data_IF_968983329461
#
_entry.id   IF_968983329461
#
_cell.length_a   1.000
_cell.length_b   1.000
_cell.length_c   1.000
_cell.angle_alpha   90.00
_cell.angle_beta   90.00
_cell.angle_gamma   90.00
#
_symmetry.space_group_name_H-M   'P 1'
#
loop_
_entity.id
_entity.type
_entity.pdbx_description
1 polymer ?
#
# COMPACT_ATOMS: atom_id res chain seq x y z
N UNK A 1 43.86 16.70 16.64
CA UNK A 1 44.17 15.27 17.70
C UNK A 1 43.39 15.25 18.64
N UNK A 2 42.94 14.56 19.12
CA UNK A 2 42.26 14.01 20.12
C UNK A 2 43.65 13.32 21.13
N UNK A 3 43.47 14.01 22.26
CA UNK A 3 44.57 13.32 23.15
C UNK A 3 43.84 12.14 23.38
N UNK A 4 45.28 11.03 23.32
CA UNK A 4 45.00 9.57 24.08
C UNK A 4 44.23 8.97 25.59
N UNK A 5 44.54 10.23 26.19
CA UNK A 5 43.73 10.33 27.81
C UNK A 5 42.42 10.86 27.82
N UNK A 6 41.87 11.10 26.39
CA UNK A 6 40.14 11.56 26.48
C UNK A 6 39.86 10.24 26.23
N UNK A 7 40.33 9.66 25.02
CA UNK A 7 40.35 8.29 24.16
C UNK A 7 40.16 7.51 26.02
N UNK A 8 40.75 6.90 26.78
CA UNK A 8 41.31 6.45 28.00
C UNK A 8 40.06 6.38 29.09
N UNK A 9 39.26 8.11 29.02
CA UNK A 9 38.54 7.94 29.73
C UNK A 9 36.77 7.72 29.14
N UNK A 10 36.62 7.41 27.91
CA UNK A 10 35.45 6.91 27.19
C UNK A 10 35.30 5.62 27.65
N UNK A 11 36.39 4.88 27.25
CA UNK A 11 36.58 3.21 27.98
C UNK A 11 36.37 2.79 29.46
N UNK A 12 36.64 4.06 30.08
CA UNK A 12 36.10 3.45 31.59
C UNK A 12 34.83 3.37 32.16
N UNK A 13 33.79 4.16 31.40
CA UNK A 13 32.21 4.59 31.42
C UNK A 13 31.46 3.55 30.46
N UNK A 14 31.86 2.81 29.88
CA UNK A 14 30.94 1.99 29.67
C UNK A 14 31.29 0.76 30.25
N UNK A 15 29.79 0.08 30.33
CA UNK A 15 29.48 -1.22 31.36
C UNK A 15 30.06 -2.06 30.77
N UNK A 16 31.08 -3.29 30.62
CA UNK A 16 31.11 -4.63 30.41
C UNK A 16 29.66 -5.22 29.52
N UNK A 17 29.85 -5.77 28.70
CA UNK A 17 28.94 -6.31 28.00
C UNK A 17 29.01 -8.02 29.05
N UNK A 18 28.28 -7.80 29.61
CA UNK A 18 28.04 -9.27 30.76
C UNK A 18 27.16 -10.11 29.31
N UNK A 19 27.64 -11.21 29.08
CA UNK A 19 26.92 -12.31 28.36
C UNK A 19 25.83 -13.05 28.77
N UNK A 20 24.63 -13.44 28.29
CA UNK A 20 24.03 -14.71 28.12
C UNK A 20 22.74 -14.68 29.32
N UNK A 21 21.73 -14.97 28.99
CA UNK A 21 20.66 -15.80 29.92
C UNK A 21 19.12 -15.84 29.12
N UNK A 22 19.16 -16.55 28.14
CA UNK A 22 18.38 -17.46 27.72
C UNK A 22 17.46 -17.52 28.45
N UNK A 23 16.10 -16.69 28.29
CA UNK A 23 15.06 -16.70 28.54
C UNK A 23 13.93 -17.12 27.88
N UNK A 24 13.73 -18.40 28.14
CA UNK A 24 12.11 -19.09 27.01
C UNK A 24 11.33 -19.47 28.42
N UNK A 25 10.22 -18.75 28.62
CA UNK A 25 8.85 -18.83 28.76
C UNK A 25 7.85 -18.06 28.71
N UNK A 26 6.87 -18.49 28.30
CA UNK A 26 5.60 -17.60 27.71
C UNK A 26 4.94 -16.84 28.53
N UNK A 27 5.51 -15.76 27.86
CA UNK A 27 4.54 -14.20 27.88
C UNK A 27 3.25 -14.57 27.49
N UNK A 28 2.21 -15.15 28.47
CA UNK A 28 0.53 -14.75 28.49
C UNK A 28 0.62 -13.69 27.84
N UNK A 29 0.10 -13.28 26.73
CA UNK A 29 -0.21 -12.03 26.53
C UNK A 29 -1.62 -11.23 26.73
N UNK A 30 -1.78 -10.37 28.18
CA UNK A 30 -1.87 -9.72 28.32
C UNK A 30 -2.70 -8.83 27.47
N UNK A 31 -3.78 -9.06 27.65
CA UNK A 31 -4.57 -8.31 26.11
C UNK A 31 -4.15 -6.80 26.09
N UNK A 32 -3.44 -6.40 25.00
CA UNK A 32 -3.50 -4.98 24.92
C UNK A 32 -4.53 -4.35 24.47
N UNK A 33 -5.04 -3.43 25.11
CA UNK A 33 -7.00 -2.98 24.80
C UNK A 33 -6.10 -1.72 23.80
N UNK A 34 -5.67 -2.44 22.55
CA UNK A 34 -5.81 -1.53 21.37
C UNK A 34 -6.61 -2.30 20.02
N UNK A 35 -7.32 -1.50 19.37
CA UNK A 35 -8.06 -1.52 18.51
C UNK A 35 -6.76 -1.97 17.37
N UNK A 36 -6.48 -2.59 16.63
CA UNK A 36 -5.71 -2.51 15.64
C UNK A 36 -5.90 -1.80 14.87
N UNK A 37 -4.92 -1.06 14.24
CA UNK A 37 -5.32 0.22 13.19
C UNK A 37 -4.46 -0.44 11.71
N UNK A 38 -5.09 -0.21 10.35
CA UNK A 38 -4.43 -0.41 9.43
C UNK A 38 -4.22 1.10 8.50
N UNK A 39 -3.33 1.23 7.77
CA UNK A 39 -3.15 2.67 6.85
C UNK A 39 -3.00 2.15 5.54
N UNK A 40 -4.15 2.67 5.03
CA UNK A 40 -4.20 2.45 3.39
C UNK A 40 -3.65 3.49 3.00
N UNK A 41 -3.09 3.04 1.85
CA UNK A 41 -2.39 4.14 0.62
C UNK A 41 -3.40 3.55 -0.19
N UNK A 42 -2.86 4.71 -1.22
CA UNK A 42 -3.72 4.90 -2.57
C UNK A 42 -4.19 3.69 -3.07
N UNK A 43 -5.41 2.87 -3.76
CA UNK A 43 -5.23 1.89 -4.14
C UNK A 43 -6.68 1.60 -4.82
N UNK A 44 -7.08 0.79 -5.56
CA UNK A 44 -8.06 0.20 -5.85
C UNK A 44 -8.52 -0.86 -6.56
N UNK A 45 -10.12 -1.25 -6.05
CA UNK A 45 -10.32 -2.36 -6.18
C UNK A 45 -11.05 -2.47 -8.16
N UNK A 46 -10.78 -3.66 -8.97
CA UNK A 46 -10.81 -4.06 -10.15
C UNK A 46 -12.17 -4.76 -10.10
N UNK A 47 -12.97 -4.60 -11.29
CA UNK A 47 -14.24 -5.38 -11.61
C UNK A 47 -13.44 -6.67 -12.77
N UNK A 48 -13.61 -7.86 -12.82
CA UNK A 48 -13.27 -8.48 -13.94
C UNK A 48 -13.16 -8.18 -14.97
N UNK A 49 -13.82 -7.85 -15.68
CA UNK A 49 -14.34 -7.08 -16.98
C UNK A 49 -13.21 -5.68 -16.99
N UNK A 50 -12.77 -4.89 -16.21
CA UNK A 50 -11.49 -3.94 -15.93
C UNK A 50 -10.44 -4.44 -16.09
N UNK A 51 -10.54 -5.82 -15.44
CA UNK A 51 -8.78 -6.83 -14.90
C UNK A 51 -8.92 -7.03 -16.46
N UNK A 52 -9.58 -7.99 -17.40
CA UNK A 52 -9.92 -7.92 -18.78
C UNK A 52 -9.28 -6.78 -19.57
N UNK A 53 -9.94 -5.75 -19.77
CA UNK A 53 -9.68 -4.60 -20.16
C UNK A 53 -8.09 -4.00 -20.11
N UNK A 54 -7.74 -3.88 -18.96
CA UNK A 54 -6.34 -3.20 -18.55
C UNK A 54 -5.12 -4.66 -18.87
N UNK A 55 -5.06 -5.81 -18.77
CA UNK A 55 -4.27 -6.65 -18.58
C UNK A 55 -4.63 -7.94 -19.67
N UNK A 56 -5.49 -7.95 -20.24
CA UNK A 56 -5.79 -8.71 -21.33
C UNK A 56 -7.34 -9.54 -20.98
N UNK A 57 -7.65 -10.50 -22.19
CA UNK A 57 -8.69 -11.34 -21.47
C UNK A 57 -8.27 -12.75 -20.72
N UNK A 58 -9.19 -12.74 -20.03
CA UNK A 58 -9.21 -14.28 -18.68
C UNK A 58 -7.69 -14.16 -18.13
N UNK A 59 -7.07 -12.45 -17.47
CA UNK A 59 -5.89 -12.18 -16.94
C UNK A 59 -6.52 -12.34 -15.66
N UNK A 60 -5.66 -13.12 -14.54
CA UNK A 60 -6.18 -13.40 -13.17
C UNK A 60 -4.73 -12.13 -12.22
N UNK A 61 -5.45 -11.64 -11.89
CA UNK A 61 -4.15 -10.93 -10.47
C UNK A 61 -3.36 -11.94 -10.27
N UNK A 62 -2.36 -11.51 -9.57
CA UNK A 62 -0.67 -12.09 -9.05
C UNK A 62 -0.59 -11.37 -8.18
N UNK A 63 -0.76 -12.84 -6.74
CA UNK A 63 -1.12 -11.83 -5.28
C UNK A 63 0.68 -11.85 -5.15
N UNK A 64 0.71 -10.77 -4.65
CA UNK A 64 1.99 -10.04 -4.12
C UNK A 64 1.90 -10.23 -2.13
N UNK A 65 1.23 -9.78 -1.60
CA UNK A 65 0.46 -9.81 -0.02
C UNK A 65 -0.16 -9.59 0.11
N UNK A 66 -0.59 -10.52 1.41
CA UNK A 66 -2.13 -11.12 1.93
C UNK A 66 -1.91 -10.07 2.74
N UNK A 67 -3.30 -9.24 3.14
CA UNK A 67 -3.16 -8.02 3.29
C UNK A 67 -4.24 -8.88 5.27
N UNK A 68 -4.52 -8.13 6.05
CA UNK A 68 -5.46 -8.40 7.19
C UNK A 68 -6.35 -8.80 7.39
N UNK A 69 -7.55 -9.04 6.25
CA UNK A 69 -9.01 -9.06 6.09
C UNK A 69 -8.73 -10.56 5.00
N UNK A 70 -9.12 -11.80 5.57
CA UNK A 70 -9.26 -13.33 4.80
C UNK A 70 -9.32 -12.92 3.64
N UNK A 71 -8.61 -13.58 3.01
CA UNK A 71 -8.84 -13.62 1.32
C UNK A 71 -8.42 -12.10 0.57
N UNK A 72 -7.86 -10.88 1.57
CA UNK A 72 -7.64 -9.91 0.52
C UNK A 72 -6.42 -9.45 0.22
N UNK A 73 -5.84 -9.61 -0.54
CA UNK A 73 -4.36 -9.14 -0.94
C UNK A 73 -3.96 -8.10 -1.92
N UNK A 74 -2.61 -7.24 -1.45
CA UNK A 74 -2.26 -6.58 -2.53
C UNK A 74 -1.56 -7.39 -4.02
N UNK A 75 -1.93 -6.81 -5.21
CA UNK A 75 -1.54 -7.90 -6.40
C UNK A 75 -0.04 -6.73 -6.68
N UNK A 76 0.25 -7.48 -7.64
CA UNK A 76 2.22 -7.32 -8.36
C UNK A 76 1.40 -6.36 -9.16
N UNK A 77 0.27 -5.97 -10.27
CA UNK A 77 0.15 -5.17 -10.88
C UNK A 77 -0.29 -3.52 -10.18
N UNK A 78 0.36 -2.95 -10.89
CA UNK A 78 -0.25 -1.23 -10.37
C UNK A 78 -0.99 -0.67 -11.67
N UNK A 79 -1.80 0.47 -11.80
CA UNK A 79 -2.30 1.17 -12.32
C UNK A 79 -2.32 2.52 -12.27
N UNK A 80 -2.36 3.51 -13.38
CA UNK A 80 -2.04 5.02 -13.43
C UNK A 80 -3.68 5.24 -13.83
N UNK A 81 -4.20 6.33 -12.79
CA UNK A 81 -5.58 7.19 -12.89
C UNK A 81 -4.88 8.30 -13.78
N UNK A 82 -5.32 8.51 -14.88
CA UNK A 82 -5.65 10.20 -15.77
C UNK A 82 -6.76 10.20 -15.44
N UNK A 83 -6.87 11.43 -14.50
CA UNK A 83 -7.73 13.19 -14.47
C UNK A 83 -7.24 14.21 -15.62
N UNK A 84 -8.33 15.22 -15.15
CA UNK A 84 -8.40 15.98 -16.47
C UNK A 84 -7.03 17.23 -16.15
N UNK A 85 -6.74 17.08 -14.87
CA UNK A 85 -5.88 18.24 -14.46
C UNK A 85 -3.93 17.59 -14.27
N UNK A 86 -4.13 15.72 -14.63
CA UNK A 86 -2.72 15.25 -14.38
C UNK A 86 -3.24 13.95 -14.06
N UNK A 87 -2.00 13.19 -13.78
CA UNK A 87 -2.00 11.77 -13.15
C UNK A 87 -2.11 11.24 -12.36
N UNK A 88 -1.96 9.80 -11.78
CA UNK A 88 -1.89 9.63 -10.05
C UNK A 88 -1.42 8.28 -10.65
N UNK A 89 0.07 7.99 -10.79
CA UNK A 89 0.90 6.86 -10.88
C UNK A 89 0.89 5.81 -9.82
N UNK A 90 0.97 4.52 -9.83
CA UNK A 90 1.44 3.54 -9.21
C UNK A 90 0.28 3.43 -8.19
N UNK A 91 -1.25 3.21 -8.42
CA UNK A 91 -2.21 3.18 -7.42
C UNK A 91 -2.26 1.57 -7.94
N UNK A 92 -2.23 0.72 -6.57
CA UNK A 92 -1.87 -0.36 -6.14
C UNK A 92 -3.19 -1.80 -6.12
N UNK A 93 -2.91 -2.36 -7.01
CA UNK A 93 -4.36 -2.77 -7.19
C UNK A 93 -4.69 -4.11 -6.22
N UNK A 94 -5.73 -3.72 -5.47
CA UNK A 94 -6.15 -5.05 -5.02
C UNK A 94 -7.32 -5.98 -4.72
N UNK A 95 -7.09 -7.43 -4.95
CA UNK A 95 -7.54 -8.27 -5.31
C UNK A 95 -8.64 -9.24 -4.42
N UNK A 96 -9.59 -9.96 -4.06
CA UNK A 96 -9.86 -10.84 -5.60
C UNK A 96 -10.56 -9.69 -6.60
N UNK A 97 -10.54 -10.35 -7.89
CA UNK A 97 -11.68 -8.82 -8.48
C UNK A 97 -12.93 -8.77 -7.58
N UNK A 98 -13.53 -7.97 -7.81
CA UNK A 98 -15.09 -7.24 -7.51
C UNK A 98 -15.94 -6.93 -8.43
N UNK A 99 -17.34 -6.80 -7.95
CA UNK A 99 -18.27 -6.51 -8.98
C UNK A 99 -18.26 -5.54 -9.77
N UNK A 100 -17.45 -4.35 -8.50
CA UNK A 100 -17.79 -2.79 -9.55
C UNK A 100 -16.29 -2.27 -8.91
N UNK A 101 -15.59 -1.85 -10.36
CA UNK A 101 -14.53 -1.01 -9.78
C UNK A 101 -14.55 0.51 -8.52
N UNK A 102 -13.59 0.20 -7.90
CA UNK A 102 -13.32 1.38 -6.89
C UNK A 102 -12.03 1.94 -6.70
N UNK A 103 -11.89 3.15 -6.81
CA UNK A 103 -10.94 3.79 -6.46
C UNK A 103 -10.92 4.45 -4.93
N UNK A 104 -9.89 4.29 -4.56
CA UNK A 104 -9.78 4.46 -2.58
C UNK A 104 -8.52 5.65 -3.21
N UNK A 105 -8.50 7.44 -2.53
CA UNK A 105 -7.59 7.92 -2.90
C UNK A 105 -7.88 9.27 -1.82
N UNK A 106 -6.60 10.02 -1.41
CA UNK A 106 -6.86 10.76 -0.67
C UNK A 106 -7.37 12.08 -0.69
N UNK A 107 -8.53 12.63 -0.10
CA UNK A 107 -9.06 13.54 -0.35
C UNK A 107 -8.17 14.95 -1.14
N UNK A 108 -6.83 15.38 -0.65
CA UNK A 108 -5.78 16.59 -0.72
C UNK A 108 -5.61 16.19 -2.28
N UNK A 109 -6.02 14.76 -2.76
CA UNK A 109 -5.33 14.68 -4.19
C UNK A 109 -6.68 13.97 -4.91
N UNK A 110 -7.71 14.60 -4.87
CA UNK A 110 -8.83 14.65 -5.45
C UNK A 110 -9.50 15.59 -6.12
N UNK A 111 -9.41 17.68 -5.76
CA UNK A 111 -9.90 18.70 -5.49
C UNK A 111 -8.92 18.82 -6.67
N UNK A 112 -7.57 19.24 -6.56
CA UNK A 112 -6.11 19.12 -7.31
C UNK A 112 -6.42 18.78 -8.48
N UNK A 113 -6.55 17.40 -8.82
CA UNK A 113 -6.93 16.68 -9.90
C UNK A 113 -8.20 16.78 -10.91
N UNK A 114 -8.90 17.55 -10.42
CA UNK A 114 -10.10 17.35 -11.52
C UNK A 114 -11.15 16.35 -10.81
N UNK A 115 -10.87 15.41 -10.03
CA UNK A 115 -11.50 14.33 -9.68
C UNK A 115 -12.78 14.65 -9.15
N UNK A 116 -13.90 14.89 -9.46
CA UNK A 116 -15.44 14.51 -8.50
C UNK A 116 -15.38 14.00 -7.38
N UNK A 117 -15.64 14.12 -5.91
CA UNK A 117 -15.40 13.16 -4.74
C UNK A 117 -16.77 12.75 -4.88
N UNK A 118 -16.83 11.52 -5.56
CA UNK A 118 -17.73 10.42 -4.94
C UNK A 118 -17.43 9.07 -5.22
N UNK A 119 -17.90 8.07 -4.84
CA UNK A 119 -17.87 6.61 -5.17
C UNK A 119 -17.96 6.27 -6.35
N UNK A 120 -17.21 5.20 -6.34
CA UNK A 120 -17.73 4.69 -8.31
C UNK A 120 -18.66 3.77 -7.80
N UNK A 121 -19.82 3.66 -8.08
CA UNK A 121 -21.21 2.99 -8.23
C UNK A 121 -22.12 3.75 -9.27
N UNK A 122 -21.18 3.02 -10.05
CA UNK A 122 -22.19 3.65 -11.60
C UNK A 122 -22.78 4.97 -11.97
N UNK A 123 -21.70 5.58 -12.35
CA UNK A 123 -21.60 6.77 -13.38
C UNK A 123 -20.92 6.58 -14.68
N UNK A 124 -21.13 5.48 -15.57
CA UNK A 124 -20.51 5.34 -16.68
C UNK A 124 -19.79 6.28 -17.43
N UNK A 125 -18.24 6.40 -17.61
CA UNK A 125 -17.22 7.50 -18.28
C UNK A 125 -17.18 6.62 -19.70
N UNK A 126 -18.55 6.11 -19.69
CA UNK A 126 -18.46 5.78 -21.40
C UNK A 126 -18.57 7.22 -22.20
N UNK A 127 -17.42 7.45 -22.89
CA UNK A 127 -17.29 8.34 -24.46
C UNK A 127 -16.65 9.45 -24.11
N UNK A 128 -15.71 9.24 -23.65
CA UNK A 128 -13.94 10.39 -23.94
C UNK A 128 -13.26 9.04 -23.85
N UNK A 129 -12.66 8.73 -24.94
CA UNK A 129 -11.38 8.26 -25.23
C UNK A 129 -10.54 8.60 -24.36
N UNK A 130 -9.98 7.26 -23.14
CA UNK A 130 -9.03 6.93 -22.91
C UNK A 130 -8.16 6.15 -24.04
N UNK A 131 -7.15 7.59 -24.56
CA UNK A 131 -6.20 7.17 -25.06
C UNK A 131 -5.51 6.84 -24.39
N UNK A 132 -4.94 5.43 -24.49
CA UNK A 132 -4.10 4.29 -23.78
C UNK A 132 -3.14 4.67 -24.57
N UNK A 133 -2.14 5.36 -23.74
CA UNK A 133 -0.81 5.71 -24.11
C UNK A 133 0.24 5.06 -23.26
N UNK A 134 0.04 3.18 -23.56
CA UNK A 134 1.16 2.64 -22.93
C UNK A 134 2.10 2.68 -23.97
N UNK A 135 3.95 3.24 -23.85
CA UNK A 135 4.40 3.45 -24.02
C UNK A 135 5.30 2.15 -24.91
N UNK A 136 5.32 2.49 -26.06
CA UNK A 136 6.65 1.39 -26.91
C UNK A 136 8.05 1.95 -26.79
#
# INVERSE_FOLDING_TARGET
MISTALMHHIQQRLPAASTHALVSSSLSAGAATGIPTGVSNRHVHLSQADIEQLFGPGYQLNPLKALSQPGQFAAKECVMVVGPKGTISNVRVLGPARTETQLEVLRPIVTPWGLKPLCVSRETYTNRRMHCWWGR
#
